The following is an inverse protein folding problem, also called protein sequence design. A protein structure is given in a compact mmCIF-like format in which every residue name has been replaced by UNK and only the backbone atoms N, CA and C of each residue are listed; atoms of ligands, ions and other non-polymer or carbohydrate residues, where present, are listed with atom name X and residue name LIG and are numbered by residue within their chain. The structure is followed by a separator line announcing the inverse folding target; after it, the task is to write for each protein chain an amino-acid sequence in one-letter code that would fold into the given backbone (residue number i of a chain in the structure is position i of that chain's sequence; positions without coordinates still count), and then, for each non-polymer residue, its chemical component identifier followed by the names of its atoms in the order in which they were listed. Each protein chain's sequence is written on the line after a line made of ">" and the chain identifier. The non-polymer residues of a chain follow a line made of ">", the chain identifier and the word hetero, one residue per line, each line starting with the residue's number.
data_IF_510414016590
#
_entry.id   IF_510414016590
#
_cell.length_a   1.000
_cell.length_b   1.000
_cell.length_c   1.000
_cell.angle_alpha   90.00
_cell.angle_beta   90.00
_cell.angle_gamma   90.00
#
_symmetry.space_group_name_H-M   'P 1'
#
loop_
_entity.id
_entity.type
_entity.pdbx_description
1 polymer ?
#
# COMPACT_ATOMS: atom_id res chain seq x y z
N UNK A 1 3.93 8.13 1.03
CA UNK A 1 4.54 8.88 1.59
C UNK A 1 5.74 8.47 1.88
N UNK A 2 7.26 9.18 1.11
CA UNK A 2 8.07 9.18 1.34
C UNK A 2 9.54 10.26 2.52
N UNK A 3 8.64 10.86 3.10
CA UNK A 3 9.11 11.51 3.66
C UNK A 3 9.13 11.02 5.15
N UNK A 4 10.61 10.47 6.03
CA UNK A 4 10.61 9.87 7.41
C UNK A 4 9.87 11.00 7.98
N UNK A 5 10.08 11.64 8.19
CA UNK A 5 9.15 12.87 9.32
C UNK A 5 7.70 13.09 9.09
N UNK A 6 7.22 12.76 7.95
CA UNK A 6 5.79 12.84 7.87
C UNK A 6 5.30 11.78 7.84
N UNK A 7 6.21 10.47 8.14
CA UNK A 7 5.72 8.66 8.40
C UNK A 7 5.47 8.79 9.69
N UNK A 8 6.31 9.00 10.64
CA UNK A 8 6.53 9.23 11.77
C UNK A 8 5.69 9.80 12.67
N UNK A 9 4.73 11.44 12.04
CA UNK A 9 3.62 11.83 12.42
C UNK A 9 2.46 11.47 12.33
N UNK A 10 2.28 10.53 10.74
CA UNK A 10 1.30 9.92 10.49
C UNK A 10 1.38 7.95 11.51
N UNK A 11 2.26 8.09 11.77
CA UNK A 11 2.31 6.84 12.71
C UNK A 11 1.69 7.47 14.18
N UNK A 12 2.47 8.78 14.87
CA UNK A 12 1.67 9.15 15.86
C UNK A 12 0.26 9.10 15.77
N UNK A 13 -0.16 9.81 14.97
CA UNK A 13 -1.62 10.30 14.94
C UNK A 13 -2.48 9.30 14.98
N UNK A 14 -2.35 8.01 14.05
CA UNK A 14 -2.25 6.63 14.41
C UNK A 14 -2.65 5.82 15.50
N UNK A 15 -1.53 5.71 15.93
CA UNK A 15 -1.06 5.69 17.44
C UNK A 15 -2.43 5.81 18.45
N UNK A 16 -2.38 7.60 18.37
CA UNK A 16 -3.38 8.36 18.97
C UNK A 16 -4.91 7.69 18.95
N UNK A 17 -4.81 7.45 17.82
CA UNK A 17 -6.29 7.40 17.21
C UNK A 17 -6.56 5.68 17.74
N UNK A 18 -5.84 4.71 17.70
CA UNK A 18 -6.05 3.70 17.68
C UNK A 18 -6.32 3.52 19.17
N UNK A 19 -5.10 4.32 20.39
CA UNK A 19 -5.28 3.74 21.85
C UNK A 19 -6.49 4.63 21.92
N UNK A 20 -7.29 5.82 21.50
CA UNK A 20 -8.80 6.45 21.87
C UNK A 20 -9.64 5.38 21.43
N UNK A 21 -9.72 4.63 20.10
CA UNK A 21 -11.07 3.77 19.56
C UNK A 21 -10.45 1.96 20.33
N UNK A 22 -9.70 2.39 21.45
CA UNK A 22 -9.24 0.71 21.57
C UNK A 22 -10.32 0.23 22.50
N UNK A 23 -11.15 0.56 23.35
CA UNK A 23 -12.02 0.57 23.83
C UNK A 23 -13.59 0.11 22.55
N UNK A 24 -13.61 0.49 21.35
CA UNK A 24 -14.98 0.38 21.03
C UNK A 24 -14.60 -0.81 20.04
N UNK A 25 -13.14 -1.66 19.87
CA UNK A 25 -13.35 -2.74 19.24
C UNK A 25 -14.10 -3.74 19.38
N UNK A 26 -15.01 -3.97 18.58
CA UNK A 26 -15.88 -5.48 18.62
C UNK A 26 -15.30 -6.57 18.07
N UNK A 27 -14.24 -7.04 17.86
CA UNK A 27 -13.38 -8.05 17.59
C UNK A 27 -14.53 -8.25 16.14
N UNK A 28 -14.73 -7.97 15.34
CA UNK A 28 -15.40 -8.34 13.77
C UNK A 28 -14.77 -8.76 12.83
N UNK A 29 -13.32 -7.94 13.17
CA UNK A 29 -12.36 -8.67 12.24
C UNK A 29 -11.02 -8.70 13.41
N UNK A 30 -9.66 -9.27 12.47
CA UNK A 30 -8.71 -9.46 13.48
C UNK A 30 -7.87 -7.91 13.68
N UNK A 31 -7.16 -7.92 14.86
CA UNK A 31 -6.99 -6.68 15.57
C UNK A 31 -5.99 -5.85 14.65
N UNK A 32 -4.99 -6.89 13.97
CA UNK A 32 -4.02 -6.36 12.75
C UNK A 32 -4.60 -5.59 12.00
N UNK A 33 -6.32 -5.94 11.04
CA UNK A 33 -6.69 -5.65 10.38
C UNK A 33 -7.11 -4.33 10.70
N UNK A 34 -8.00 -4.22 11.85
CA UNK A 34 -8.38 -2.87 12.25
C UNK A 34 -7.42 -1.98 12.54
N UNK A 35 -6.05 -2.21 13.07
CA UNK A 35 -4.89 -1.24 13.17
C UNK A 35 -4.18 -0.51 12.07
N UNK A 36 -4.31 -1.75 11.03
CA UNK A 36 -4.21 -1.32 9.75
C UNK A 36 -4.82 -0.03 8.70
N UNK A 37 -6.23 -0.58 9.05
CA UNK A 37 -6.91 0.32 8.55
C UNK A 37 -6.80 1.97 9.15
N UNK A 38 -6.42 2.09 10.58
CA UNK A 38 -6.47 3.22 11.04
C UNK A 38 -4.54 3.80 10.94
N UNK A 39 -3.81 2.89 10.44
CA UNK A 39 -2.79 3.24 9.68
C UNK A 39 -2.77 4.12 8.49
N UNK A 40 -3.74 3.31 7.70
CA UNK A 40 -3.63 3.03 6.70
C UNK A 40 -4.70 4.50 6.16
N UNK A 41 -5.41 5.05 6.81
CA UNK A 41 -6.78 6.28 6.66
C UNK A 41 -5.45 7.54 7.40
N UNK A 42 -5.02 7.26 8.77
CA UNK A 42 -3.75 8.25 8.81
C UNK A 42 -3.10 8.41 7.99
N UNK A 43 -2.54 7.58 7.21
CA UNK A 43 -1.44 8.14 6.00
C UNK A 43 -2.29 8.82 4.73
N UNK A 44 -3.55 8.39 4.18
CA UNK A 44 -4.13 8.71 3.28
C UNK A 44 -4.69 10.53 3.46
N UNK A 45 -4.87 10.38 4.93
CA UNK A 45 -5.64 11.71 5.08
C UNK A 45 -4.31 13.15 5.13
N UNK A 46 -3.29 12.45 5.72
CA UNK A 46 -2.11 13.36 5.66
C UNK A 46 -1.87 13.59 4.26
N UNK A 47 -1.69 12.81 3.51
CA UNK A 47 -1.30 12.99 1.91
C UNK A 47 -2.42 13.93 1.19
N UNK A 48 -3.62 13.83 1.88
CA UNK A 48 -4.80 14.67 1.15
C UNK A 48 -4.71 15.96 1.49
N UNK A 49 -4.15 16.30 3.15
CA UNK A 49 -4.31 17.49 3.66
C UNK A 49 -3.06 18.15 2.64
N UNK A 50 -1.79 17.59 2.49
CA UNK A 50 -0.85 17.98 2.03
C UNK A 50 -0.85 18.81 0.74
N UNK A 51 -1.85 17.91 -0.47
CA UNK A 51 -1.73 17.82 -1.94
C UNK A 51 -3.08 19.20 -1.53
N UNK A 52 -3.93 19.66 -0.44
CA UNK A 52 -4.82 20.65 -0.19
C UNK A 52 -4.24 22.25 0.01
N UNK A 53 -3.10 21.82 1.11
CA UNK A 53 -2.21 22.80 1.82
C UNK A 53 -0.76 22.71 1.24
N UNK A 54 0.18 23.09 -0.07
CA UNK A 54 1.88 23.26 0.23
C UNK A 54 2.74 23.98 0.59
N UNK A 55 3.06 22.62 1.53
CA UNK A 55 4.06 23.89 2.61
C UNK A 55 5.43 23.70 2.03
N UNK A 56 6.21 25.23 2.24
CA UNK A 56 7.43 24.84 1.44
C UNK A 56 8.32 24.45 2.64
N UNK A 57 9.31 23.41 2.73
CA UNK A 57 10.32 22.42 3.29
C UNK A 57 10.79 23.76 4.23
N UNK A 58 11.35 23.86 5.35
CA UNK A 58 12.87 24.19 5.76
C UNK A 58 13.77 23.52 5.31
N UNK A 59 14.99 24.04 4.92
CA UNK A 59 16.22 23.03 4.51
C UNK A 59 16.88 22.45 5.86
N UNK A 60 16.80 21.02 5.68
CA UNK A 60 17.60 20.48 6.89
C UNK A 60 19.20 19.97 6.78
N UNK A 61 19.68 20.32 7.65
CA UNK A 61 21.18 19.70 7.22
C UNK A 61 21.84 19.17 8.14
N UNK A 62 21.90 17.49 7.66
CA UNK A 62 22.24 16.42 8.53
C UNK A 62 22.74 15.37 7.82
N UNK A 63 24.22 14.54 7.84
CA UNK A 63 24.42 13.67 7.04
C UNK A 63 23.27 12.01 7.40
N UNK A 64 23.00 11.70 6.04
CA UNK A 64 22.38 10.61 6.03
C UNK A 64 23.44 9.30 6.48
N UNK A 65 23.12 8.29 6.89
CA UNK A 65 23.74 6.79 7.35
C UNK A 65 24.40 6.01 6.21
N UNK A 66 24.89 5.84 5.54
CA UNK A 66 25.24 5.12 4.65
C UNK A 66 25.30 3.80 5.17
N UNK A 67 24.82 2.72 4.28
CA UNK A 67 24.66 1.17 4.36
C UNK A 67 25.34 0.35 3.58
N UNK A 68 25.58 -1.06 3.62
CA UNK A 68 27.07 -1.69 3.32
C UNK A 68 26.30 -2.58 1.95
N UNK A 69 27.28 -2.77 1.50
CA UNK A 69 27.06 -2.74 -0.29
C UNK A 69 26.78 -4.03 -0.87
N UNK A 70 26.70 -5.75 -0.06
CA UNK A 70 26.62 -6.61 -0.50
C UNK A 70 24.89 -7.41 -0.92
N UNK A 71 23.68 -6.40 -0.92
CA UNK A 71 22.38 -6.72 -1.39
C UNK A 71 22.19 -5.97 -2.93
N UNK A 72 23.30 -5.35 -3.65
CA UNK A 72 22.17 -4.52 -4.64
C UNK A 72 21.58 -4.98 -5.43
N UNK A 73 21.90 -6.41 -6.00
CA UNK A 73 20.60 -6.58 -6.96
C UNK A 73 19.02 -6.60 -6.92
N UNK A 74 18.54 -7.56 -5.40
CA UNK A 74 17.19 -7.32 -4.81
C UNK A 74 16.88 -5.61 -4.39
N UNK A 75 17.81 -5.13 -4.04
CA UNK A 75 17.38 -3.93 -3.56
C UNK A 75 16.96 -3.34 -4.61
N UNK A 76 17.83 -3.29 -5.82
CA UNK A 76 17.78 -2.63 -7.10
C UNK A 76 15.94 -2.80 -7.49
N UNK A 77 15.80 -4.00 -7.70
CA UNK A 77 14.45 -4.35 -7.91
C UNK A 77 13.41 -4.41 -6.91
N UNK A 78 13.63 -4.19 -5.98
CA UNK A 78 12.56 -3.47 -4.89
C UNK A 78 12.54 -1.99 -4.86
N UNK A 79 13.60 -1.22 -5.30
CA UNK A 79 13.60 -0.04 -5.40
C UNK A 79 12.84 0.73 -6.65
N UNK A 80 12.79 -0.64 -8.11
CA UNK A 80 12.00 0.25 -9.36
C UNK A 80 10.79 0.00 -8.51
N UNK A 81 10.47 -1.47 -7.96
CA UNK A 81 9.19 -1.45 -7.70
C UNK A 81 8.40 -0.52 -7.16
N UNK A 82 9.08 -0.18 -5.93
CA UNK A 82 8.88 0.90 -4.92
C UNK A 82 9.08 2.69 -6.04
N UNK A 83 9.48 2.70 -6.64
CA UNK A 83 9.72 4.11 -7.60
C UNK A 83 7.90 3.66 -8.55
N UNK A 84 7.59 2.64 -9.27
CA UNK A 84 6.91 2.13 -9.82
C UNK A 84 5.80 2.06 -9.16
N UNK A 85 5.02 1.98 -7.74
CA UNK A 85 3.86 2.26 -7.38
C UNK A 85 4.01 3.94 -6.84
N UNK A 86 5.25 4.49 -6.51
CA UNK A 86 5.20 5.83 -5.99
C UNK A 86 4.09 6.22 -7.40
N UNK A 87 4.63 6.75 -8.39
CA UNK A 87 3.91 6.80 -9.99
C UNK A 87 2.23 6.46 -9.80
N UNK A 88 1.75 5.53 -9.17
CA UNK A 88 0.03 5.71 -9.18
C UNK A 88 -0.15 6.71 -8.76
N UNK A 89 -1.56 7.04 -8.96
CA UNK A 89 -2.21 7.42 -7.80
C UNK A 89 -2.85 6.86 -6.74
N UNK A 90 -2.91 7.91 -5.98
CA UNK A 90 -2.66 7.23 -4.08
C UNK A 90 -3.80 6.23 -3.91
N UNK A 91 -4.94 6.36 -4.37
CA UNK A 91 -6.53 5.51 -4.52
C UNK A 91 -6.02 4.28 -4.94
N UNK A 92 -5.14 4.52 -6.70
CA UNK A 92 -4.71 3.13 -6.72
C UNK A 92 -3.76 2.55 -6.10
N UNK A 93 -2.73 3.01 -5.78
CA UNK A 93 -1.80 2.34 -5.11
C UNK A 93 -1.84 1.96 -3.93
N UNK A 94 -2.62 2.43 -2.84
CA UNK A 94 -3.75 1.90 -1.92
C UNK A 94 -3.99 0.66 -1.87
N UNK A 95 -4.98 0.49 -3.10
CA UNK A 95 -5.37 -0.94 -3.06
C UNK A 95 -4.58 -1.96 -4.13
N UNK A 96 -3.46 -1.59 -4.47
CA UNK A 96 -2.57 -2.32 -5.55
C UNK A 96 -2.06 -2.93 -3.43
N UNK A 97 -1.52 -2.48 -3.30
CA UNK A 97 -0.55 -2.59 -1.44
C UNK A 97 -1.07 -3.52 -1.07
N UNK A 98 -2.33 -3.10 -0.96
CA UNK A 98 -3.70 -4.04 0.33
C UNK A 98 -3.58 -5.04 -0.32
N UNK A 99 -3.86 -5.40 -1.29
CA UNK A 99 -4.38 -6.64 -2.23
C UNK A 99 -2.95 -7.61 -2.80
N UNK A 100 -2.36 -6.76 -3.51
CA UNK A 100 -1.26 -7.83 -4.00
C UNK A 100 -0.01 -7.84 -3.66
N UNK A 101 0.44 -6.54 -2.13
CA UNK A 101 1.62 -6.79 -1.72
C UNK A 101 1.19 -7.67 -0.40
N UNK A 102 0.18 -7.18 0.92
CA UNK A 102 0.11 -7.29 1.86
C UNK A 102 -0.98 -8.62 1.83
N UNK A 103 -1.55 -9.09 0.59
CA UNK A 103 -2.08 -9.98 0.67
C UNK A 103 -3.73 -10.43 1.02
N UNK A 104 -4.17 -8.70 1.81
CA UNK A 104 -5.40 -8.46 2.19
C UNK A 104 -6.32 -9.05 0.90
N UNK A 105 -7.64 -9.86 1.52
CA UNK A 105 -9.03 -10.05 0.50
C UNK A 105 -9.15 -8.35 0.20
N UNK A 106 -10.51 -8.61 -1.07
CA UNK A 106 -10.92 -7.40 -1.68
C UNK A 106 -11.77 -6.52 -0.77
N UNK A 107 -12.51 -7.46 -0.32
CA UNK A 107 -13.72 -7.19 0.96
C UNK A 107 -12.83 -6.78 2.30
N UNK A 108 -11.76 -7.30 2.75
CA UNK A 108 -10.81 -6.68 3.77
C UNK A 108 -10.49 -5.18 3.68
N UNK A 109 -9.61 -5.22 2.00
CA UNK A 109 -9.03 -4.07 1.40
C UNK A 109 -10.27 -2.95 1.07
N UNK A 110 -11.83 -3.07 1.11
CA UNK A 110 -12.81 -1.84 0.43
C UNK A 110 -12.87 -1.79 2.05
N UNK A 111 -13.27 -2.59 3.24
CA UNK A 111 -13.50 -2.45 5.11
C UNK A 111 -12.52 -1.20 5.30
N UNK A 112 -11.11 -1.24 4.91
CA UNK A 112 -9.75 -0.48 5.27
C UNK A 112 -10.18 0.83 4.63
N UNK A 113 -10.04 0.74 3.48
CA UNK A 113 -10.35 1.82 2.63
C UNK A 113 -11.86 2.74 2.50
N UNK A 114 -12.70 2.06 3.33
CA UNK A 114 -14.30 3.20 3.32
C UNK A 114 -14.81 3.00 1.46
N UNK A 115 -14.45 2.11 1.04
CA UNK A 115 -15.19 1.91 -0.74
C UNK A 115 -15.74 0.81 -0.97
N UNK A 116 -16.60 0.36 -1.71
CA UNK A 116 -17.06 -0.56 -2.50
C UNK A 116 -16.33 -1.96 -2.68
N UNK A 117 -16.12 -2.80 -2.86
CA UNK A 117 -15.74 -3.49 -3.66
C UNK A 117 -15.31 -3.38 -4.56
N UNK A 118 -16.37 -3.06 -5.38
CA UNK A 118 -15.93 -3.14 -6.86
C UNK A 118 -15.08 -1.68 -7.39
N UNK A 119 -15.61 -0.88 -6.55
CA UNK A 119 -14.16 0.68 -6.34
C UNK A 119 -12.76 -0.25 -6.13
N UNK A 120 -12.25 -1.22 -5.24
CA UNK A 120 -11.38 -1.87 -4.86
C UNK A 120 -10.76 -2.43 -6.17
N UNK A 121 -11.47 -3.51 -6.84
CA UNK A 121 -11.13 -4.06 -8.14
C UNK A 121 -10.97 -2.89 -9.37
N UNK A 122 -11.86 -1.89 -9.41
CA UNK A 122 -11.57 -1.08 -10.39
C UNK A 122 -10.16 -0.60 -10.73
N UNK A 123 -10.12 -0.33 -9.12
CA UNK A 123 -8.55 0.77 -8.46
C UNK A 123 -7.35 -0.79 -9.03
N UNK A 124 -7.67 -1.83 -8.72
CA UNK A 124 -6.41 -2.70 -8.74
C UNK A 124 -6.44 -2.69 -10.33
N UNK A 125 -7.11 -3.32 -11.07
CA UNK A 125 -7.22 -3.25 -12.62
C UNK A 125 -6.48 -1.93 -13.15
N UNK A 126 -6.90 -0.69 -12.77
CA UNK A 126 -5.92 0.28 -13.20
C UNK A 126 -4.81 0.26 -13.32
N UNK A 127 -4.18 0.23 -11.81
CA UNK A 127 -3.04 -0.16 -10.87
C UNK A 127 -2.26 -0.66 -11.76
N UNK A 128 -2.85 -2.28 -11.89
CA UNK A 128 -1.84 -2.98 -12.42
C UNK A 128 -1.58 -3.08 -14.61
N UNK A 129 -2.68 -2.36 -14.65
CA UNK A 129 -1.76 -2.04 -16.18
C UNK A 129 -1.40 -0.62 -16.34
N UNK A 130 -1.16 0.12 -15.39
CA UNK A 130 -0.28 1.00 -15.00
C UNK A 130 1.23 0.46 -14.72
N UNK A 131 1.60 -0.36 -13.66
CA UNK A 131 2.17 -0.76 -13.70
C UNK A 131 3.02 -1.53 -14.51
N UNK A 132 2.20 -2.38 -15.04
CA UNK A 132 2.72 -3.30 -16.39
C UNK A 132 3.51 -2.44 -17.34
N UNK A 133 2.99 -1.35 -17.49
CA UNK A 133 3.80 -0.49 -18.59
C UNK A 133 5.36 0.64 -18.10
N UNK A 134 5.18 0.31 -16.69
CA UNK A 134 6.24 1.13 -15.88
C UNK A 134 7.13 -0.29 -15.31
N UNK A 135 6.81 -0.86 -15.10
CA UNK A 135 7.80 -2.25 -14.83
C UNK A 135 8.03 -3.22 -16.13
N UNK A 136 7.74 -3.11 -17.54
CA UNK A 136 7.86 -4.31 -18.55
C UNK A 136 8.93 -4.32 -19.08
N UNK A 137 9.79 -3.41 -18.81
CA UNK A 137 11.16 -4.10 -18.63
C UNK A 137 12.00 -4.84 -17.69
N UNK A 138 10.93 -4.77 -16.40
CA UNK A 138 11.61 -5.99 -15.79
C UNK A 138 10.63 -7.57 -15.91
N UNK A 139 9.89 -7.58 -16.85
CA UNK A 139 9.52 -8.91 -18.06
C UNK A 139 10.71 -9.72 -17.89
N UNK A 140 11.24 -10.34 -17.27
CA UNK A 140 12.19 -11.75 -17.38
C UNK A 140 11.28 -12.59 -18.60
N UNK A 141 11.88 -12.55 -20.04
CA UNK A 141 11.34 -13.68 -20.87
C UNK A 141 10.67 -14.91 -20.73
N UNK A 142 12.11 -15.24 -19.80
CA UNK A 142 11.72 -16.47 -19.56
C UNK A 142 10.71 -17.53 -18.33
N UNK A 143 10.17 -16.22 -17.50
CA UNK A 143 9.24 -16.85 -16.41
C UNK A 143 7.70 -16.47 -16.55
N UNK A 144 7.48 -17.70 -17.45
CA UNK A 144 5.70 -17.80 -17.46
C UNK A 144 5.04 -18.01 -16.00
N UNK A 145 5.67 -17.06 -15.55
CA UNK A 145 4.92 -17.77 -14.10
C UNK A 145 4.76 -17.28 -13.28
N UNK A 146 3.54 -17.20 -12.49
CA UNK A 146 3.04 -16.20 -11.18
C UNK A 146 2.38 -15.19 -11.53
N UNK A 147 1.60 -14.89 -12.29
CA UNK A 147 -0.48 -14.37 -12.31
C UNK A 147 -1.39 -15.19 -12.00
N UNK A 148 -1.36 -15.44 -10.62
CA UNK A 148 -2.61 -16.62 -10.62
C UNK A 148 -3.40 -15.69 -11.68
N UNK A 149 -4.39 -16.83 -12.42
CA UNK A 149 -5.25 -16.35 -12.90
C UNK A 149 -6.12 -16.49 -12.21
N UNK A 150 -7.36 -15.44 -12.07
CA UNK A 150 -8.81 -15.39 -11.45
C UNK A 150 -9.51 -16.35 -11.43
N UNK A 151 -9.17 -17.37 -12.68
CA UNK A 151 -9.94 -18.80 -12.59
C UNK A 151 -9.51 -19.71 -11.48
N UNK A 152 -8.44 -19.53 -10.64
CA UNK A 152 -8.31 -20.90 -9.65
C UNK A 152 -8.64 -20.27 -7.93
N UNK A 153 -9.26 -19.11 -7.89
CA UNK A 153 -10.07 -18.32 -6.65
C UNK A 153 -11.10 -18.89 -6.41
N UNK A 154 -11.92 -19.00 -7.80
CA UNK A 154 -13.64 -19.62 -7.91
C UNK A 154 -13.87 -20.49 -7.57
N UNK A 155 -13.02 -21.91 -7.74
CA UNK A 155 -12.98 -22.76 -7.69
C UNK A 155 -13.36 -23.64 -5.98
N UNK A 156 -12.69 -23.06 -5.49
CA UNK A 156 -12.43 -23.51 -3.76
C UNK A 156 -13.54 -23.15 -3.25
N UNK A 157 -15.00 -22.12 -3.33
CA UNK A 157 -15.73 -22.26 -2.58
C UNK A 157 -16.87 -22.82 -3.39
N UNK A 158 -16.77 -23.97 -4.27
CA UNK A 158 -18.37 -24.23 -4.56
C UNK A 158 -18.68 -25.44 -4.24
N UNK A 159 -17.69 -26.09 -3.49
CA UNK A 159 -17.39 -27.68 -2.64
C UNK A 159 -17.82 -27.86 -1.31
N UNK A 160 -19.22 -27.17 -0.55
CA UNK A 160 -19.43 -27.92 0.90
C UNK A 160 -20.90 -27.57 0.95
#
# INVERSE_FOLDING_TARGET
>A
MRDPDEAADALQDAMISAFRNAASFRAESRVTTWLHRIVVNACLDRIRRRQARPTVPLPETGPEPAVPRDAIADRDTSMVVQEALSQLPEDQRAAIVLVDVEGYSVAEAAAMLGVADGTVKSRCARGRARLAKLLGHLRNPSADANVPDDAMAMRRREGR
#
